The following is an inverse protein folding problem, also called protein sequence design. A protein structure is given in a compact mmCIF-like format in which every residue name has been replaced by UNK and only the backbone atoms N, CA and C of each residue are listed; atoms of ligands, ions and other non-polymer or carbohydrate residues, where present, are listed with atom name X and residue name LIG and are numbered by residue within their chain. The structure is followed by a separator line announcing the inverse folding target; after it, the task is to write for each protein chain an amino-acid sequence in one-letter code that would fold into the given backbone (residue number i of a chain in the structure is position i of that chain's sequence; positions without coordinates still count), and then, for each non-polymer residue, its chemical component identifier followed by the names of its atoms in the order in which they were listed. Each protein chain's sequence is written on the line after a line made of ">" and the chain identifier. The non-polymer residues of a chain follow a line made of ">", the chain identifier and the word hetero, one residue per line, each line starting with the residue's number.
data_IF_540008357876
#
_entry.id   IF_540008357876
#
_cell.length_a   1.000
_cell.length_b   1.000
_cell.length_c   1.000
_cell.angle_alpha   90.00
_cell.angle_beta   90.00
_cell.angle_gamma   90.00
#
_symmetry.space_group_name_H-M   'P 1'
#
loop_
_entity.id
_entity.type
_entity.pdbx_description
1 polymer ?
#
# COMPACT_ATOMS: atom_id res chain seq x y z
N UNK A 1 -30.99 3.79 -29.84
CA UNK A 1 -31.17 2.38 -29.42
C UNK A 1 -30.68 3.05 -27.78
N UNK A 2 -31.75 2.54 -27.24
CA UNK A 2 -31.62 2.50 -25.91
C UNK A 2 -30.76 1.68 -24.79
N UNK A 3 -29.44 2.43 -24.60
CA UNK A 3 -28.50 2.08 -23.89
C UNK A 3 -28.88 0.93 -22.71
N UNK A 4 -29.05 -0.02 -22.84
CA UNK A 4 -28.62 -1.59 -22.13
C UNK A 4 -28.39 -0.94 -20.76
N UNK A 5 -29.06 -0.24 -19.82
CA UNK A 5 -28.25 -0.21 -18.25
C UNK A 5 -27.65 -0.87 -17.60
N UNK A 6 -26.34 -1.47 -17.72
CA UNK A 6 -25.86 -2.60 -17.11
C UNK A 6 -26.11 -2.59 -15.65
N UNK A 7 -26.58 -3.91 -14.25
CA UNK A 7 -27.22 -4.33 -13.82
C UNK A 7 -25.38 -3.49 -12.85
N UNK A 8 -25.97 -2.74 -11.70
CA UNK A 8 -24.77 -2.40 -10.63
C UNK A 8 -24.27 -3.29 -10.57
N UNK A 9 -22.76 -3.05 -10.60
CA UNK A 9 -21.84 -4.58 -10.03
C UNK A 9 -22.04 -4.12 -8.53
N UNK A 10 -22.48 -3.52 -7.43
CA UNK A 10 -22.64 -2.98 -6.77
C UNK A 10 -24.29 -3.49 -5.39
N UNK A 11 -24.55 -3.72 -4.66
CA UNK A 11 -25.83 -3.85 -3.86
C UNK A 11 -25.40 -2.78 -3.64
N UNK A 12 -26.59 -2.11 -3.15
CA UNK A 12 -27.35 -0.40 -2.78
C UNK A 12 -26.54 -0.26 -1.48
N UNK A 13 -26.84 -0.64 -0.46
CA UNK A 13 -25.85 -1.19 0.75
C UNK A 13 -24.54 -0.88 0.84
N UNK A 14 -24.23 -1.84 0.18
CA UNK A 14 -22.39 -1.80 0.18
C UNK A 14 -22.12 -0.19 -0.45
N UNK A 15 -22.98 -0.34 -1.75
CA UNK A 15 -22.07 0.99 -2.20
C UNK A 15 -22.79 2.31 -1.43
N UNK A 16 -23.57 2.48 -0.54
CA UNK A 16 -23.73 3.71 0.12
C UNK A 16 -22.68 3.55 1.45
N UNK A 17 -22.43 2.51 1.76
CA UNK A 17 -21.28 2.16 2.45
C UNK A 17 -19.87 2.64 2.64
N UNK A 18 -19.74 2.37 1.00
CA UNK A 18 -18.21 2.52 0.20
C UNK A 18 -18.35 4.59 0.21
N UNK A 19 -19.54 4.90 -0.15
CA UNK A 19 -19.71 6.32 -0.35
C UNK A 19 -19.67 6.42 0.74
N UNK A 20 -20.24 6.65 2.35
CA UNK A 20 -19.89 7.04 3.61
C UNK A 20 -18.31 7.09 4.20
N UNK A 21 -17.54 5.51 3.69
CA UNK A 21 -16.20 6.05 3.99
C UNK A 21 -15.24 6.64 2.71
N UNK A 22 -15.44 7.28 1.71
CA UNK A 22 -14.97 7.82 0.56
C UNK A 22 -15.30 9.51 1.52
N UNK A 23 -16.07 9.56 1.47
CA UNK A 23 -16.92 11.18 2.12
C UNK A 23 -16.80 11.33 3.77
N UNK A 24 -16.47 10.55 3.92
CA UNK A 24 -15.75 10.33 5.76
C UNK A 24 -14.14 10.71 5.54
N UNK A 25 -13.28 9.64 4.73
CA UNK A 25 -12.08 10.04 4.40
C UNK A 25 -11.76 11.45 4.05
N UNK A 26 -12.23 12.37 3.28
CA UNK A 26 -12.21 13.28 2.45
C UNK A 26 -12.26 14.71 3.62
N UNK A 27 -13.57 13.94 3.88
CA UNK A 27 -13.74 15.28 5.25
C UNK A 27 -13.39 15.46 6.33
N UNK A 28 -12.32 14.33 6.70
CA UNK A 28 -11.78 13.95 7.40
C UNK A 28 -10.50 14.70 7.26
N UNK A 29 -9.19 14.46 6.18
CA UNK A 29 -8.68 15.31 5.48
C UNK A 29 -8.70 16.49 5.50
N UNK A 30 -9.65 17.30 5.14
CA UNK A 30 -10.08 18.58 4.92
C UNK A 30 -10.06 19.04 6.44
N UNK A 31 -10.38 18.47 7.43
CA UNK A 31 -10.52 19.08 8.90
C UNK A 31 -9.09 18.58 9.45
N UNK A 32 -8.63 17.54 9.31
CA UNK A 32 -6.65 17.83 9.48
C UNK A 32 -6.19 18.44 9.16
N UNK A 33 -5.99 19.45 7.49
CA UNK A 33 -5.45 20.19 7.12
C UNK A 33 -5.92 21.70 7.85
N UNK A 34 -7.35 22.03 8.14
CA UNK A 34 -7.47 22.72 8.96
C UNK A 34 -6.50 22.91 9.93
N UNK A 35 -6.72 22.00 10.74
CA UNK A 35 -6.15 21.81 12.33
C UNK A 35 -4.64 21.97 11.87
N UNK A 36 -4.28 21.10 10.88
CA UNK A 36 -2.72 21.69 11.00
C UNK A 36 -2.16 23.10 10.50
N UNK A 37 -3.00 23.95 9.86
CA UNK A 37 -3.22 25.59 9.65
C UNK A 37 -2.87 26.26 11.06
N UNK A 38 -4.34 25.66 12.29
CA UNK A 38 -3.90 25.81 13.30
C UNK A 38 -3.38 26.29 14.21
N UNK A 39 -1.95 25.09 13.52
CA UNK A 39 -0.94 24.77 14.46
C UNK A 39 -1.69 23.49 15.65
N UNK A 40 -2.71 22.47 15.56
CA UNK A 40 -3.22 21.85 16.51
C UNK A 40 -2.22 20.39 16.42
N UNK A 41 -1.95 20.18 15.12
CA UNK A 41 -1.06 19.10 14.94
C UNK A 41 -0.10 19.28 15.05
N UNK A 42 0.86 17.64 15.70
CA UNK A 42 2.17 17.72 15.82
C UNK A 42 2.40 16.93 14.99
N UNK A 43 3.80 17.33 14.75
CA UNK A 43 4.41 17.01 13.36
C UNK A 43 3.77 16.76 11.92
N UNK A 44 4.73 15.71 10.89
CA UNK A 44 4.20 15.55 9.65
C UNK A 44 2.26 15.31 9.60
N UNK A 45 1.70 15.74 8.67
CA UNK A 45 0.53 15.72 8.15
C UNK A 45 0.49 15.01 6.47
N UNK A 46 0.20 13.63 6.48
CA UNK A 46 0.27 13.36 5.05
C UNK A 46 -1.18 13.24 4.17
N UNK A 47 -1.73 13.90 3.39
CA UNK A 47 -3.18 13.89 2.89
C UNK A 47 -3.32 12.73 1.68
N UNK A 48 -4.47 12.30 2.27
CA UNK A 48 -5.34 11.25 0.82
C UNK A 48 -5.84 11.74 -0.38
N UNK A 49 -5.55 12.68 -0.29
CA UNK A 49 -6.53 13.44 -1.45
C UNK A 49 -6.07 12.71 -3.02
N UNK A 50 -7.31 12.31 -3.58
CA UNK A 50 -7.31 11.37 -4.88
C UNK A 50 -6.97 10.14 -4.88
N UNK A 51 -6.35 9.35 -3.95
CA UNK A 51 -6.22 8.55 -3.35
C UNK A 51 -7.40 7.19 -2.44
N UNK A 52 -8.24 8.33 -1.90
CA UNK A 52 -9.35 7.61 -1.18
C UNK A 52 -9.90 6.07 -2.11
N UNK A 53 -9.94 6.19 -3.05
CA UNK A 53 -10.38 5.02 -3.43
C UNK A 53 -9.69 3.53 -3.54
N UNK A 54 -8.37 3.93 -3.97
CA UNK A 54 -7.60 2.90 -3.56
C UNK A 54 -7.32 2.17 -2.29
N UNK A 55 -7.69 3.12 -1.73
CA UNK A 55 -7.21 2.77 -0.24
C UNK A 55 -8.70 2.30 0.47
N UNK A 56 -9.48 2.79 -0.16
CA UNK A 56 -11.20 1.92 0.79
C UNK A 56 -11.48 0.88 0.36
N UNK A 57 -11.35 0.75 -0.96
CA UNK A 57 -11.82 0.00 -2.29
C UNK A 57 -10.97 -2.07 -1.78
N UNK A 58 -9.45 -1.68 -1.17
CA UNK A 58 -8.74 -2.37 -1.44
C UNK A 58 -8.81 -3.04 0.06
N UNK A 59 -9.12 -2.50 0.94
CA UNK A 59 -9.03 -2.31 2.87
C UNK A 59 -10.54 -3.38 2.71
N UNK A 60 -11.53 -2.57 2.12
CA UNK A 60 -12.87 -2.92 1.82
C UNK A 60 -12.95 -4.44 1.39
N UNK A 61 -12.19 -5.30 0.66
CA UNK A 61 -12.34 -6.15 -0.11
C UNK A 61 -11.79 -7.73 1.03
N UNK A 62 -11.06 -7.45 1.97
CA UNK A 62 -10.66 -8.13 3.00
C UNK A 62 -11.66 -8.58 4.25
N UNK A 63 -11.94 -9.75 4.67
CA UNK A 63 -12.60 -9.99 5.74
C UNK A 63 -12.32 -9.81 7.22
N UNK A 64 -13.04 -9.91 8.01
CA UNK A 64 -12.37 -9.19 9.53
C UNK A 64 -11.43 -9.75 10.47
N UNK A 65 -10.81 -10.94 9.30
CA UNK A 65 -9.76 -11.65 10.50
C UNK A 65 -8.42 -11.40 9.82
N UNK A 66 -8.78 -10.81 8.72
CA UNK A 66 -7.06 -10.48 7.81
C UNK A 66 -6.25 -8.91 8.35
N UNK A 67 -4.91 -9.07 7.78
CA UNK A 67 -4.44 -8.21 8.44
C UNK A 67 -4.22 -7.14 7.36
N UNK A 68 -3.48 -5.98 8.07
CA UNK A 68 -2.97 -4.36 7.19
C UNK A 68 -2.19 -4.29 7.69
N UNK A 69 -1.32 -3.71 6.92
CA UNK A 69 0.05 -2.47 6.87
C UNK A 69 0.06 -1.37 6.20
N UNK A 70 -0.59 -0.42 6.46
CA UNK A 70 -1.24 0.83 5.61
C UNK A 70 0.14 1.86 5.56
N UNK A 71 0.41 2.75 4.88
CA UNK A 71 1.02 3.86 4.56
C UNK A 71 0.39 5.01 5.11
N UNK A 72 1.33 5.98 5.08
CA UNK A 72 1.00 7.17 5.38
C UNK A 72 -0.45 7.94 5.13
N UNK A 73 -0.77 7.24 3.73
CA UNK A 73 -1.70 7.99 2.82
C UNK A 73 -3.10 7.15 3.30
N UNK A 74 -2.80 6.15 4.06
CA UNK A 74 -3.99 5.26 3.56
C UNK A 74 -4.89 5.64 4.58
N UNK A 75 -5.37 6.65 5.50
CA UNK A 75 -6.52 7.13 6.17
C UNK A 75 -8.09 6.14 5.97
N UNK A 76 -7.83 6.11 4.88
CA UNK A 76 -9.37 5.39 4.48
C UNK A 76 -9.42 3.86 4.71
N UNK A 77 -8.37 3.07 4.20
CA UNK A 77 -8.07 1.94 5.20
C UNK A 77 -7.92 1.48 6.64
N UNK A 78 -7.71 2.87 7.24
CA UNK A 78 -7.68 2.75 8.78
C UNK A 78 -9.37 2.71 9.23
N UNK A 79 -10.02 3.54 8.27
CA UNK A 79 -11.66 4.16 8.29
C UNK A 79 -12.30 2.73 8.17
N UNK A 80 -11.68 2.45 7.76
CA UNK A 80 -12.69 0.60 7.23
C UNK A 80 -12.11 -0.17 7.74
N UNK A 81 -11.23 -0.27 8.66
CA UNK A 81 -10.68 -1.57 9.70
C UNK A 81 -11.43 -0.93 10.94
N UNK A 82 -12.15 0.12 11.20
CA UNK A 82 -12.76 0.52 11.93
C UNK A 82 -12.11 1.56 13.17
N UNK A 83 -10.98 2.19 13.07
CA UNK A 83 -10.83 3.56 13.31
C UNK A 83 -11.89 4.56 13.53
N UNK A 84 -12.25 5.40 14.78
CA UNK A 84 -12.93 6.15 14.45
C UNK A 84 -12.08 7.87 14.01
N UNK A 85 -12.65 8.51 13.55
CA UNK A 85 -12.02 10.02 13.09
C UNK A 85 -11.20 10.76 14.54
N UNK A 86 -11.98 10.37 15.96
CA UNK A 86 -11.24 10.68 16.90
C UNK A 86 -9.93 10.05 17.50
N UNK A 87 -9.66 8.38 16.74
CA UNK A 87 -8.80 7.96 17.48
C UNK A 87 -7.37 8.60 16.47
N UNK A 88 -7.71 8.82 15.09
CA UNK A 88 -6.92 9.37 14.31
C UNK A 88 -6.08 11.05 14.61
N UNK A 89 -7.19 11.65 14.56
CA UNK A 89 -7.48 13.16 15.40
C UNK A 89 -6.25 13.55 16.46
N UNK A 90 -6.75 12.47 17.87
CA UNK A 90 -6.33 12.16 18.59
C UNK A 90 -4.84 12.08 18.74
N UNK A 91 -4.12 11.33 17.71
CA UNK A 91 -2.96 10.26 17.20
C UNK A 91 -2.11 11.94 16.54
N UNK A 92 -2.49 12.94 15.80
CA UNK A 92 -1.90 13.60 15.19
C UNK A 92 -1.79 15.30 16.11
N UNK A 93 -2.39 15.00 17.04
CA UNK A 93 -2.52 16.21 17.90
C UNK A 93 -1.91 15.67 18.90
N UNK A 94 -1.09 14.51 19.54
CA UNK A 94 -0.17 13.87 20.20
C UNK A 94 -1.00 13.74 21.60
N UNK A 95 -2.38 13.43 21.48
CA UNK A 95 -3.05 13.50 23.47
C UNK A 95 -3.04 12.17 23.91
N UNK A 96 -3.00 11.85 25.05
CA UNK A 96 -2.71 11.32 25.70
C UNK A 96 -4.07 9.85 25.82
N UNK A 97 -5.37 10.07 25.46
CA UNK A 97 -6.19 9.17 24.61
C UNK A 97 -5.99 8.69 23.15
N UNK A 98 -4.87 9.00 22.77
CA UNK A 98 -4.40 8.69 21.21
C UNK A 98 -4.50 6.74 21.51
N UNK A 99 -3.85 6.50 20.27
CA UNK A 99 -3.43 4.95 20.08
C UNK A 99 -1.95 4.74 20.76
N UNK A 100 -1.16 5.88 20.66
CA UNK A 100 0.43 5.65 20.81
C UNK A 100 -0.07 6.33 22.71
N UNK A 101 -0.74 7.19 22.75
CA UNK A 101 -0.83 7.65 24.33
C UNK A 101 -0.18 8.70 24.21
N UNK A 102 0.05 9.38 22.82
CA UNK A 102 0.64 10.52 22.52
C UNK A 102 2.66 10.41 22.39
N UNK A 103 2.79 9.12 22.41
CA UNK A 103 4.35 9.33 22.43
C UNK A 103 5.03 9.16 20.85
N UNK A 104 3.76 9.34 19.45
CA UNK A 104 3.67 9.73 18.56
C UNK A 104 2.72 10.07 17.75
N UNK A 105 3.03 11.77 16.87
CA UNK A 105 2.09 12.81 17.21
C UNK A 105 2.06 12.78 15.02
N UNK A 106 2.10 11.24 14.51
CA UNK A 106 2.18 11.18 13.53
C UNK A 106 0.72 9.82 12.98
N UNK A 107 1.73 9.21 11.74
CA UNK A 107 0.75 8.14 11.10
C UNK A 107 1.37 6.89 11.97
N UNK A 108 2.06 6.93 12.30
CA UNK A 108 2.66 5.55 13.03
C UNK A 108 2.19 4.98 14.45
N UNK A 109 0.66 4.31 13.95
CA UNK A 109 0.06 3.93 15.19
C UNK A 109 -0.61 2.65 14.30
N UNK A 110 -1.33 1.82 15.08
CA UNK A 110 -1.93 0.30 14.73
C UNK A 110 -2.54 -0.16 16.25
N UNK A 111 -3.21 -0.97 15.53
CA UNK A 111 -4.39 -2.45 16.78
C UNK A 111 -3.82 -3.49 16.27
N UNK A 112 -2.97 -4.51 16.88
CA UNK A 112 -2.60 -5.47 16.50
C UNK A 112 -4.12 -6.63 17.06
N UNK A 113 -4.57 -5.97 18.00
CA UNK A 113 -5.27 -7.15 19.06
C UNK A 113 -7.00 -7.25 18.59
N UNK A 114 -7.21 -6.16 18.16
CA UNK A 114 -9.07 -5.88 17.57
C UNK A 114 -9.17 -5.41 16.43
N UNK A 115 -8.00 -4.64 15.85
CA UNK A 115 -8.46 -4.25 14.14
C UNK A 115 -7.55 -5.09 13.31
N UNK A 116 -6.31 -5.63 13.83
CA UNK A 116 -5.38 -6.61 12.65
C UNK A 116 -4.49 -5.78 12.08
N UNK A 117 -4.66 -4.44 12.69
CA UNK A 117 -3.78 -2.89 12.18
C UNK A 117 -2.39 -3.24 12.73
N UNK A 118 -0.99 -3.52 11.32
CA UNK A 118 0.26 -3.37 11.85
C UNK A 118 0.57 -1.55 11.54
N UNK A 119 1.43 -0.95 12.84
CA UNK A 119 1.24 0.33 12.28
C UNK A 119 2.46 0.53 10.95
N UNK A 120 2.04 1.67 10.12
CA UNK A 120 2.82 2.27 9.00
C UNK A 120 4.33 2.00 9.82
N UNK A 121 5.22 1.97 9.22
CA UNK A 121 6.66 2.72 9.35
C UNK A 121 7.36 3.66 8.05
N UNK A 122 8.55 4.43 8.79
CA UNK A 122 9.18 5.00 7.73
C UNK A 122 10.16 4.40 6.38
N UNK A 123 10.29 3.08 7.04
CA UNK A 123 11.16 1.98 6.34
C UNK A 123 10.41 1.88 4.95
N UNK A 124 10.32 2.56 3.79
CA UNK A 124 9.97 2.31 2.69
C UNK A 124 10.08 0.48 1.90
N UNK A 125 8.83 0.13 1.71
CA UNK A 125 9.36 -1.40 1.25
C UNK A 125 9.32 -2.52 2.43
N UNK A 126 9.33 -2.01 3.43
CA UNK A 126 9.83 -3.27 4.75
C UNK A 126 8.81 -3.94 5.38
N UNK A 127 7.36 -3.04 5.20
CA UNK A 127 6.28 -3.81 5.43
C UNK A 127 5.91 -4.91 4.22
N UNK A 128 6.40 -4.80 3.00
CA UNK A 128 6.22 -6.35 2.61
C UNK A 128 7.03 -7.43 3.12
N UNK A 129 8.01 -7.53 3.47
CA UNK A 129 8.65 -8.43 4.30
C UNK A 129 7.96 -8.89 5.61
N UNK A 130 7.67 -7.72 6.69
CA UNK A 130 6.90 -7.95 7.53
C UNK A 130 5.25 -8.67 7.26
N UNK A 131 4.60 -8.37 6.28
CA UNK A 131 3.12 -8.49 5.99
C UNK A 131 3.37 -10.25 5.38
N UNK A 132 4.73 -10.28 4.56
CA UNK A 132 4.79 -11.83 4.62
C UNK A 132 4.83 -12.48 5.18
N UNK A 133 5.67 -12.28 6.84
CA UNK A 133 5.57 -13.06 8.15
C UNK A 133 4.79 -12.83 8.30
N UNK A 134 3.79 -12.26 8.91
CA UNK A 134 1.86 -12.46 9.45
C UNK A 134 1.05 -13.24 8.42
N UNK A 135 1.69 -13.48 7.28
CA UNK A 135 0.80 -14.12 6.23
C UNK A 135 1.15 -15.90 6.83
N UNK A 136 2.57 -16.22 6.59
CA UNK A 136 3.31 -16.82 7.01
C UNK A 136 2.50 -17.63 8.76
N UNK A 137 2.41 -16.75 9.51
CA UNK A 137 2.28 -17.32 10.54
C UNK A 137 0.96 -17.25 10.83
N UNK A 138 -0.18 -17.14 10.01
CA UNK A 138 -1.43 -17.35 9.86
C UNK A 138 -1.53 -18.53 9.34
N UNK A 139 -0.88 -19.12 8.51
CA UNK A 139 -1.06 -20.31 7.49
C UNK A 139 -0.06 -21.40 8.37
N UNK A 140 1.25 -21.12 9.31
CA UNK A 140 1.24 -22.05 10.31
C UNK A 140 0.56 -22.46 11.64
N UNK A 141 -0.26 -21.36 12.08
CA UNK A 141 -1.38 -21.73 13.17
C UNK A 141 -2.33 -22.18 12.17
N UNK A 142 -3.05 -22.40 10.89
CA UNK A 142 -4.02 -23.15 10.55
C UNK A 142 -4.91 -22.12 10.30
N UNK A 143 -4.86 -20.62 10.37
CA UNK A 143 -5.54 -19.63 9.98
C UNK A 143 -6.17 -19.12 8.52
N UNK A 144 -6.80 -18.92 7.83
CA UNK A 144 -7.21 -18.56 6.44
C UNK A 144 -7.22 -17.57 6.54
N UNK A 145 -6.16 -16.93 6.93
CA UNK A 145 -6.38 -14.93 6.90
C UNK A 145 -5.52 -14.90 5.68
N UNK A 146 -5.46 -13.30 5.46
CA UNK A 146 -4.78 -13.05 3.77
C UNK A 146 -4.18 -11.78 4.59
N UNK A 147 -2.87 -11.04 4.34
CA UNK A 147 -2.20 -10.20 5.01
C UNK A 147 -2.25 -9.21 3.74
N UNK A 148 -2.58 -7.64 3.51
CA UNK A 148 -2.26 -6.63 2.67
C UNK A 148 -1.64 -5.39 3.13
N UNK A 149 -0.50 -5.12 2.32
CA UNK A 149 0.20 -3.96 2.36
C UNK A 149 0.10 -2.92 1.30
N UNK A 150 -0.08 -1.40 1.50
CA UNK A 150 0.30 -0.63 0.81
C UNK A 150 1.75 -0.31 0.35
N UNK A 151 2.26 0.04 -0.80
CA UNK A 151 3.50 1.04 -1.31
C UNK A 151 3.34 2.04 -2.46
N UNK A 152 4.09 2.69 -2.06
CA UNK A 152 4.41 3.78 -3.33
C UNK A 152 4.95 3.20 -4.35
N UNK A 153 4.90 4.32 -5.41
CA UNK A 153 5.92 4.03 -6.64
C UNK A 153 7.55 4.03 -6.33
N UNK A 154 7.42 5.60 -5.59
CA UNK A 154 9.41 5.31 -4.80
C UNK A 154 9.58 4.30 -4.07
N UNK A 155 9.06 3.46 -3.42
CA UNK A 155 9.32 2.22 -2.49
C UNK A 155 9.78 0.97 -3.49
N UNK A 156 8.71 0.82 -4.24
CA UNK A 156 9.23 -0.26 -5.29
C UNK A 156 10.70 -0.14 -5.87
N UNK A 157 11.37 1.23 -5.56
CA UNK A 157 12.70 0.83 -5.95
C UNK A 157 13.88 0.21 -4.90
N UNK A 158 13.28 -0.27 -3.80
CA UNK A 158 13.82 -0.55 -2.28
C UNK A 158 14.57 -1.96 -2.37
N UNK A 159 15.43 -2.32 -2.35
CA UNK A 159 15.57 -3.45 -1.81
C UNK A 159 14.65 -4.74 -0.75
N UNK A 160 13.81 -3.81 -0.11
CA UNK A 160 12.98 -4.58 0.68
C UNK A 160 11.73 -5.06 0.37
N UNK A 161 11.42 -3.95 -0.92
CA UNK A 161 10.10 -4.44 -2.14
C UNK A 161 10.55 -5.81 -2.73
N UNK A 162 12.03 -5.83 -3.55
CA UNK A 162 12.55 -6.78 -3.76
C UNK A 162 12.53 -8.08 -3.73
N UNK A 163 13.32 -8.13 -2.35
CA UNK A 163 13.69 -9.12 -1.45
C UNK A 163 12.07 -9.59 -0.58
N UNK A 164 11.46 -8.71 -0.46
CA UNK A 164 9.85 -9.21 0.07
C UNK A 164 9.20 -9.89 -0.71
N UNK A 165 9.03 -9.56 -1.85
CA UNK A 165 8.16 -9.87 -3.24
C UNK A 165 8.76 -10.88 -3.62
N UNK A 166 9.98 -11.34 -3.40
CA UNK A 166 10.66 -12.68 -3.58
C UNK A 166 10.54 -13.90 -2.42
N UNK A 167 10.42 -13.38 -1.11
CA UNK A 167 10.29 -14.02 -0.29
C UNK A 167 8.99 -14.72 -0.20
N UNK A 168 8.07 -13.54 -0.47
CA UNK A 168 6.46 -14.03 -0.54
C UNK A 168 6.02 -15.16 -1.31
N UNK A 169 6.83 -14.74 -3.12
CA UNK A 169 6.39 -16.01 -3.50
C UNK A 169 6.77 -17.17 -3.44
N UNK A 170 8.08 -17.01 -2.93
CA UNK A 170 8.94 -18.50 -3.23
C UNK A 170 7.79 -19.15 -1.70
N UNK A 171 7.76 -18.29 -0.63
CA UNK A 171 6.96 -19.06 0.19
C UNK A 171 5.00 -19.11 -0.30
N UNK A 172 4.72 -19.26 -0.87
CA UNK A 172 3.34 -18.40 -1.84
C UNK A 172 2.74 -18.26 -0.59
N UNK A 173 3.35 -16.97 0.11
CA UNK A 173 2.22 -16.35 1.37
C UNK A 173 0.68 -15.88 0.73
N UNK A 174 -0.47 -16.22 1.39
CA UNK A 174 -1.30 -14.96 1.28
C UNK A 174 -1.48 -13.70 1.42
N UNK A 175 -0.34 -13.13 0.50
CA UNK A 175 -0.30 -11.56 0.96
C UNK A 175 -0.77 -11.02 -0.71
N UNK A 176 -1.65 -9.58 -0.59
CA UNK A 176 -1.70 -8.47 -1.64
C UNK A 176 -0.79 -7.76 -1.51
N UNK A 177 -0.55 -6.97 -2.23
CA UNK A 177 0.80 -5.28 -2.34
C UNK A 177 0.25 -4.94 -2.85
N UNK A 178 -0.35 -3.32 -2.47
CA UNK A 178 -1.23 -2.63 -3.47
C UNK A 178 -0.58 -1.36 -3.81
N UNK A 179 0.53 -1.45 -4.93
CA UNK A 179 0.90 -0.01 -5.42
C UNK A 179 0.26 0.60 -5.68
N UNK A 180 0.33 1.75 -4.99
CA UNK A 180 -0.35 2.95 -5.12
C UNK A 180 1.01 3.86 -6.31
N UNK A 181 0.64 4.14 -7.55
CA UNK A 181 1.71 4.98 -8.58
C UNK A 181 0.41 6.21 -8.87
N UNK A 182 1.00 7.00 -7.42
CA UNK A 182 0.57 8.12 -7.53
C UNK A 182 1.74 9.30 -8.08
N UNK A 183 2.26 8.76 -9.46
CA UNK A 183 3.10 9.55 -10.15
C UNK A 183 4.40 10.26 -9.32
N UNK A 184 4.47 10.43 -8.14
CA UNK A 184 6.03 10.82 -7.54
C UNK A 184 5.65 10.69 -6.08
N UNK A 185 7.44 10.31 -6.16
CA UNK A 185 7.67 9.67 -4.99
C UNK A 185 8.69 11.37 -4.22
N UNK A 186 8.31 11.64 -3.54
CA UNK A 186 8.16 13.17 -3.33
C UNK A 186 8.53 14.34 -4.25
N UNK A 187 9.33 14.50 -4.58
CA UNK A 187 9.53 15.40 -6.11
C UNK A 187 10.03 14.88 -7.22
N UNK A 188 10.66 13.28 -7.34
CA UNK A 188 10.93 12.76 -8.47
C UNK A 188 9.98 11.87 -8.66
N UNK A 189 9.64 12.39 -10.26
CA UNK A 189 8.08 11.68 -10.70
C UNK A 189 8.57 9.85 -11.37
N UNK A 190 7.25 9.41 -11.31
CA UNK A 190 7.67 8.06 -11.63
C UNK A 190 8.68 7.55 -12.94
N UNK A 191 8.51 8.57 -14.05
CA UNK A 191 9.30 7.97 -14.90
C UNK A 191 10.62 8.26 -15.08
N UNK A 192 11.35 9.03 -14.01
CA UNK A 192 12.64 9.18 -13.52
C UNK A 192 13.08 8.34 -12.22
N UNK A 193 11.70 6.99 -12.15
CA UNK A 193 11.97 6.42 -10.77
C UNK A 193 12.49 4.70 -11.66
N UNK A 194 11.80 4.36 -12.93
CA UNK A 194 11.52 3.36 -13.00
C UNK A 194 11.46 3.54 -14.92
N UNK A 195 12.03 2.76 -15.27
CA UNK A 195 11.96 2.97 -17.29
C UNK A 195 10.59 2.24 -17.60
N UNK A 196 9.86 1.31 -16.50
CA UNK A 196 8.46 1.05 -16.94
C UNK A 196 7.59 1.61 -17.09
N UNK A 197 6.55 1.25 -17.94
CA UNK A 197 5.37 1.70 -18.51
C UNK A 197 4.02 1.70 -16.94
N UNK A 198 4.26 0.44 -16.69
CA UNK A 198 3.56 -0.24 -15.60
C UNK A 198 4.29 -1.11 -14.75
N UNK A 199 4.34 -0.38 -13.07
CA UNK A 199 5.05 -0.97 -12.19
C UNK A 199 4.53 -2.29 -11.96
N UNK A 200 3.76 -3.03 -12.45
CA UNK A 200 3.01 -4.26 -11.96
C UNK A 200 3.97 -5.01 -12.72
N UNK A 201 4.48 -5.01 -13.96
CA UNK A 201 5.40 -5.62 -14.72
C UNK A 201 6.53 -6.23 -13.87
N UNK A 202 6.96 -5.93 -12.65
CA UNK A 202 8.29 -5.73 -11.83
C UNK A 202 7.91 -7.63 -11.13
N UNK A 203 6.31 -7.68 -11.01
CA UNK A 203 6.02 -8.96 -10.45
C UNK A 203 6.45 -10.44 -11.18
N UNK A 204 6.82 -10.22 -12.80
CA UNK A 204 6.86 -10.99 -13.28
C UNK A 204 7.93 -11.82 -13.33
N UNK A 205 9.48 -10.99 -12.88
CA UNK A 205 10.52 -11.27 -12.25
C UNK A 205 10.30 -12.40 -11.32
N UNK A 206 9.12 -12.23 -10.27
CA UNK A 206 8.84 -13.61 -9.11
C UNK A 206 7.93 -14.45 -9.63
N UNK A 207 7.33 -14.16 -10.43
CA UNK A 207 6.38 -15.10 -11.12
C UNK A 207 4.93 -14.72 -10.41
N UNK A 208 4.78 -13.91 -9.68
CA UNK A 208 3.55 -13.28 -8.98
C UNK A 208 2.84 -13.02 -10.06
N UNK A 209 1.44 -13.37 -9.50
CA UNK A 209 0.10 -12.55 -10.11
C UNK A 209 -0.11 -11.43 -10.14
N UNK A 210 -0.43 -10.15 -11.18
CA UNK A 210 -0.53 -8.64 -11.16
C UNK A 210 -1.87 -8.25 -11.82
N UNK A 211 -2.00 -6.98 -11.66
CA UNK A 211 -3.03 -5.94 -11.65
C UNK A 211 -2.90 -4.69 -12.42
N UNK A 212 -3.31 -4.63 -13.43
CA UNK A 212 -3.02 -3.05 -13.15
C UNK A 212 -4.30 -2.11 -13.36
N UNK A 213 -5.23 -1.08 -12.63
CA UNK A 213 -6.34 -0.65 -12.18
C UNK A 213 -6.34 0.98 -12.48
N UNK A 214 -7.06 1.37 -12.77
CA UNK A 214 -7.20 2.92 -12.84
C UNK A 214 -7.75 3.11 -10.81
N UNK A 215 -6.85 3.47 -10.73
CA UNK A 215 -7.06 3.58 -9.34
C UNK A 215 -8.09 4.74 -8.66
N UNK A 216 -8.41 5.27 -9.05
CA UNK A 216 -9.39 6.71 -9.36
C UNK A 216 -10.79 5.77 -9.39
N UNK A 217 -11.00 4.78 -10.14
CA UNK A 217 -12.29 3.98 -10.44
C UNK A 217 -12.77 2.64 -8.90
N UNK A 218 -13.06 3.40 -8.04
CA UNK A 218 -13.58 2.50 -6.57
C UNK A 218 -14.08 1.29 -6.73
N UNK A 219 -14.72 1.28 -8.02
CA UNK A 219 -15.65 -0.30 -8.23
C UNK A 219 -14.66 -1.13 -8.95
N UNK A 220 -14.12 -0.22 -10.06
CA UNK A 220 -12.79 -1.02 -10.90
C UNK A 220 -11.67 -2.01 -9.82
N UNK A 221 -11.50 -1.17 -8.71
CA UNK A 221 -10.14 -1.34 -7.84
C UNK A 221 -10.68 -2.19 -6.48
N UNK A 222 -12.01 -2.01 -6.39
CA UNK A 222 -12.31 -3.31 -5.63
C UNK A 222 -13.10 -4.60 -6.46
N UNK A 223 -13.57 -4.41 -7.21
CA UNK A 223 -13.30 -5.77 -7.87
C UNK A 223 -11.65 -6.41 -8.46
N UNK A 224 -11.06 -6.00 -8.40
CA UNK A 224 -9.93 -6.43 -8.80
C UNK A 224 -8.93 -7.02 -7.17
N UNK A 225 -9.52 -5.95 -6.01
CA UNK A 225 -8.91 -6.25 -4.85
C UNK A 225 -9.80 -7.70 -4.17
N UNK A 226 -11.22 -7.56 -4.89
CA UNK A 226 -11.53 -9.01 -4.50
C UNK A 226 -10.98 -10.44 -4.99
N UNK A 227 -10.50 -10.18 -6.09
CA UNK A 227 -10.57 -11.17 -6.65
C UNK A 227 -8.68 -11.60 -6.22
N UNK A 228 -8.04 -10.61 -6.09
CA UNK A 228 -6.70 -10.53 -5.63
C UNK A 228 -6.69 -11.23 -3.97
N UNK A 229 -7.80 -10.94 -3.11
CA UNK A 229 -7.55 -11.26 -2.05
C UNK A 229 -8.15 -13.39 -1.98
N UNK A 230 -9.03 -13.38 -2.98
CA UNK A 230 -9.34 -14.41 -3.19
C UNK A 230 -8.56 -15.33 -3.41
N UNK A 231 -7.50 -15.18 -4.66
CA UNK A 231 -6.79 -16.15 -5.09
C UNK A 231 -5.53 -16.09 -3.65
N UNK A 232 -5.31 -15.11 -3.36
CA UNK A 232 -4.42 -15.32 -1.49
C UNK A 232 -4.73 -16.26 -1.32
N UNK A 233 -6.13 -15.90 -0.67
CA UNK A 233 -6.98 -16.76 0.51
C UNK A 233 -6.57 -18.33 -0.54
N UNK A 234 -6.97 -18.75 -1.65
CA UNK A 234 -6.93 -19.95 -2.19
C UNK A 234 -5.84 -20.70 -1.92
N UNK A 235 -4.02 -20.08 -1.64
CA UNK A 235 -3.11 -20.28 -1.92
C UNK A 235 -2.10 -20.12 -3.00
N UNK A 236 -2.93 -19.74 -4.13
CA UNK A 236 -2.26 -19.07 -5.08
C UNK A 236 -0.92 -18.27 -4.84
N UNK A 237 -0.45 -18.26 -4.11
CA UNK A 237 0.62 -17.24 -3.65
C UNK A 237 0.19 -15.64 -3.55
N UNK A 238 1.33 -14.18 -3.26
CA UNK A 238 1.19 -13.51 -3.63
C UNK A 238 0.52 -12.48 -4.86
N UNK A 239 0.11 -11.56 -4.59
CA UNK A 239 -0.49 -10.58 -5.61
C UNK A 239 0.05 -9.49 -5.96
N UNK A 240 0.26 -8.44 -6.77
CA UNK A 240 0.43 -7.35 -6.51
C UNK A 240 -0.58 -6.68 -7.73
N UNK A 241 -1.30 -5.60 -6.69
CA UNK A 241 -2.52 -4.58 -7.64
C UNK A 241 -1.10 -3.40 -7.78
N UNK A 242 -1.53 -2.81 -9.11
CA UNK A 242 -0.81 -1.48 -9.27
C UNK A 242 -1.94 -0.21 -10.00
N UNK A 243 -2.40 0.23 -8.94
CA UNK A 243 -3.48 1.22 -8.71
C UNK A 243 -3.05 2.60 -8.88
N UNK A 244 -3.33 3.24 -10.27
CA UNK A 244 -2.94 3.83 -10.94
C UNK A 244 -3.73 5.46 -10.85
N UNK A 245 -2.94 6.39 -9.76
CA UNK A 245 -3.78 7.53 -9.39
C UNK A 245 -3.12 9.02 -9.19
N UNK A 246 -3.09 9.80 -8.25
CA UNK A 246 -2.20 11.27 -7.83
C UNK A 246 -2.36 11.24 -6.95
N UNK A 247 -1.53 11.67 -6.39
CA UNK A 247 -1.35 12.43 -5.21
C UNK A 247 -1.62 14.04 -5.16
N UNK A 248 -2.44 14.50 -5.07
CA UNK A 248 -3.13 16.07 -5.08
C UNK A 248 -2.95 16.46 -4.46
N UNK A 249 -1.87 16.39 -3.24
CA UNK A 249 -1.60 17.44 -2.68
C UNK A 249 0.09 17.64 -2.74
N UNK A 250 1.06 18.09 -1.76
CA UNK A 250 2.17 17.82 -1.89
C UNK A 250 2.95 16.44 -0.83
N UNK A 251 3.67 16.40 -1.03
CA UNK A 251 4.38 15.05 -0.32
C UNK A 251 3.79 14.84 1.58
N UNK A 252 4.09 16.31 2.11
CA UNK A 252 3.49 16.09 3.42
C UNK A 252 2.54 17.94 3.67
N UNK A 253 1.97 18.25 4.53
CA UNK A 253 1.11 19.46 4.43
C UNK A 253 2.09 20.64 3.85
N UNK A 254 3.32 20.51 4.18
CA UNK A 254 4.59 21.50 3.93
C UNK A 254 5.16 22.02 2.68
N UNK A 255 4.96 20.74 1.91
CA UNK A 255 5.68 21.15 0.20
C UNK A 255 4.14 21.67 -0.20
N UNK A 256 5.10 22.61 -0.79
CA UNK A 256 3.82 23.16 -1.95
C UNK A 256 3.82 22.31 -3.43
N UNK A 257 4.35 21.26 -3.39
CA UNK A 257 4.58 20.79 -4.94
C UNK A 257 4.25 21.55 -5.75
N UNK A 258 4.90 22.22 -5.90
CA UNK A 258 5.48 23.37 -7.49
C UNK A 258 6.33 22.59 -8.27
N UNK A 259 7.02 21.41 -8.01
CA UNK A 259 7.92 20.55 -8.95
C UNK A 259 6.37 19.69 -9.91
N UNK A 260 5.51 19.71 -9.24
CA UNK A 260 4.53 19.33 -10.22
C UNK A 260 3.75 20.20 -11.46
N UNK A 261 3.96 19.65 -12.66
CA UNK A 261 3.45 20.23 -13.63
C UNK A 261 1.71 20.80 -13.87
N UNK A 262 1.18 22.01 -14.03
CA UNK A 262 -0.36 22.47 -13.83
C UNK A 262 -1.30 21.50 -14.12
N UNK A 263 -1.08 21.33 -15.67
CA UNK A 263 -1.86 20.17 -16.31
C UNK A 263 -2.07 18.67 -15.66
N UNK A 264 -0.98 18.59 -15.14
CA UNK A 264 -1.05 17.15 -14.64
C UNK A 264 -2.41 17.25 -13.51
N UNK A 265 -2.51 18.40 -12.64
CA UNK A 265 -3.41 18.34 -11.97
C UNK A 265 -4.80 18.58 -12.65
N UNK A 266 -5.03 19.10 -13.34
CA UNK A 266 -6.40 19.27 -13.85
C UNK A 266 -5.91 17.99 -14.57
N UNK A 267 -5.78 17.36 -14.90
CA UNK A 267 -5.92 16.08 -15.95
C UNK A 267 -6.09 14.94 -14.42
N UNK A 268 -5.82 15.41 -13.40
CA UNK A 268 -6.21 14.10 -12.41
C UNK A 268 -7.57 14.67 -11.41
N UNK A 269 -7.84 16.25 -11.63
CA UNK A 269 -9.28 16.58 -10.70
C UNK A 269 -9.75 16.04 -11.60
N UNK A 270 -9.70 16.54 -12.69
CA UNK A 270 -11.19 15.76 -13.78
C UNK A 270 -10.81 14.10 -13.52
N UNK A 271 -10.54 13.77 -12.96
CA UNK A 271 -10.91 12.33 -12.37
C UNK A 271 -10.82 11.97 -10.87
N UNK A 272 -11.02 13.19 -10.28
CA UNK A 272 -11.08 12.82 -8.90
C UNK A 272 -12.35 11.65 -8.58
N UNK A 273 -11.82 10.82 -7.83
CA UNK A 273 -12.52 9.59 -7.32
C UNK A 273 -13.90 9.43 -6.67
N UNK A 274 -13.92 10.93 -5.86
CA UNK A 274 -15.33 10.86 -4.87
C UNK A 274 -16.53 11.23 -5.93
N UNK A 275 -15.80 11.97 -6.97
CA UNK A 275 -17.19 12.71 -8.02
C UNK A 275 -17.17 11.54 -9.01
N UNK A 276 -16.53 10.76 -9.13
CA UNK A 276 -16.24 9.32 -10.28
C UNK A 276 -17.33 9.14 -9.58
N UNK A 277 -17.32 8.70 -8.16
CA UNK A 277 -18.36 7.90 -7.97
C UNK A 277 -19.64 8.05 -7.27
N UNK A 278 -19.41 9.32 -7.05
CA UNK A 278 -21.56 10.16 -6.74
C UNK A 278 -21.87 9.83 -8.09
N UNK A 279 -21.08 10.09 -9.40
CA UNK A 279 -21.75 9.73 -10.84
C UNK A 279 -21.59 8.14 -10.63
N UNK A 280 -21.42 7.27 -10.38
CA UNK A 280 -21.53 6.09 -10.56
C UNK A 280 -23.11 5.49 -9.64
N UNK A 281 -23.07 6.03 -8.68
CA UNK A 281 -24.28 6.26 -7.65
C UNK A 281 -25.43 6.72 -8.36
N UNK A 282 -25.08 7.84 -8.78
CA UNK A 282 -26.41 8.33 -9.61
C UNK A 282 -26.97 7.92 -11.09
N UNK A 283 -25.67 7.51 -11.79
CA UNK A 283 -26.34 6.38 -12.80
C UNK A 283 -27.28 5.38 -12.58
N UNK A 284 -26.39 4.34 -11.52
CA UNK A 284 -27.80 3.37 -11.37
C UNK A 284 -28.44 3.60 -9.86
N UNK A 285 -29.03 4.78 -10.21
CA UNK A 285 -29.99 4.78 -8.84
C UNK A 285 -29.97 4.23 -7.94
N UNK A 286 -28.55 4.10 -7.53
CA UNK A 286 -27.90 3.26 -6.14
C UNK A 286 -28.50 4.32 -4.81
N UNK A 287 -28.53 6.05 -4.91
CA UNK A 287 -28.89 6.76 -3.96
C UNK A 287 -30.20 7.90 -4.20
N UNK A 288 -30.33 8.78 -3.82
CA UNK A 288 -31.03 9.97 -3.69
C UNK A 288 -31.08 11.12 -2.80
N UNK A 289 -31.54 11.84 -3.29
CA UNK A 289 -31.06 13.53 -2.00
C UNK A 289 -30.87 13.25 -1.04
N UNK A 290 -32.00 12.52 -0.62
CA UNK A 290 -32.44 12.32 0.95
C UNK A 290 -30.87 11.58 1.55
N UNK A 291 -31.06 10.59 0.78
CA UNK A 291 -29.57 9.92 1.65
C UNK A 291 -28.56 10.14 1.61
N UNK A 292 -28.12 11.32 0.49
CA UNK A 292 -27.17 11.72 0.75
C UNK A 292 -26.50 12.71 1.20
N UNK A 293 -27.74 13.48 1.39
CA UNK A 293 -28.14 14.56 2.78
C UNK A 293 -27.53 13.78 4.31
N UNK A 294 -28.79 12.82 4.17
CA UNK A 294 -28.89 12.11 5.41
C UNK A 294 -26.86 11.66 5.93
N UNK A 295 -26.59 11.06 5.06
CA UNK A 295 -24.81 10.64 5.25
C UNK A 295 -23.76 11.93 5.17
N UNK A 296 -24.32 12.97 4.25
CA UNK A 296 -23.37 13.74 5.02
C UNK A 296 -23.84 14.67 6.27
N UNK A 297 -24.48 14.79 6.64
CA UNK A 297 -25.35 15.25 8.37
C UNK A 297 -24.88 14.42 9.23
N UNK A 298 -24.43 12.94 8.82
CA UNK A 298 -24.09 12.03 9.61
C UNK A 298 -22.79 12.07 10.16
N UNK A 299 -21.51 12.46 8.77
CA UNK A 299 -20.53 12.48 8.68
C UNK A 299 -20.15 13.82 9.67
N UNK A 300 -21.06 15.04 9.33
CA UNK A 300 -20.46 15.91 10.33
C UNK A 300 -20.89 16.01 11.54
N UNK A 301 -21.78 15.60 12.16
CA UNK A 301 -22.20 14.98 13.55
C UNK A 301 -20.91 14.53 13.97
N UNK A 302 -20.64 13.18 13.36
CA UNK A 302 -19.79 12.66 13.98
C UNK A 302 -18.19 12.96 13.83
N UNK A 303 -17.73 13.94 12.75
CA UNK A 303 -16.38 14.67 13.07
C UNK A 303 -16.46 15.75 13.99
N UNK A 304 -17.75 16.42 14.06
CA UNK A 304 -17.89 17.25 14.79
C UNK A 304 -17.56 16.77 17.00
N UNK A 305 -18.05 15.63 16.77
CA UNK A 305 -18.12 15.10 18.48
C UNK A 305 -16.94 14.13 18.66
N UNK A 306 -16.46 13.91 17.39
CA UNK A 306 -14.80 13.17 17.57
C UNK A 306 -13.67 14.60 17.43
N UNK A 307 -13.95 15.59 16.85
CA UNK A 307 -13.04 17.57 16.92
C UNK A 307 -13.16 17.57 18.58
N UNK A 308 -14.31 17.35 19.26
CA UNK A 308 -14.68 17.99 20.68
C UNK A 308 -13.64 17.00 21.82
N UNK A 309 -14.29 15.53 21.45
CA UNK A 309 -13.20 14.59 22.17
C UNK A 309 -11.58 15.07 22.40
N UNK A 310 -11.38 15.22 20.34
CA UNK A 310 -9.79 15.59 20.57
C UNK A 310 -9.25 16.82 20.98
N UNK A 311 -9.84 17.66 20.76
CA UNK A 311 -9.69 18.68 21.65
C UNK A 311 -9.49 19.19 23.33
N UNK A 312 -10.47 18.31 23.94
CA UNK A 312 -10.57 18.52 25.33
C UNK A 312 -10.26 17.14 25.76
N UNK A 313 -9.15 15.99 25.01
CA UNK A 313 -8.37 15.15 25.55
C UNK A 313 -6.86 16.22 26.37
N UNK A 314 -6.36 15.73 26.97
CA UNK A 314 -5.11 16.14 28.21
C UNK A 314 -3.72 15.88 27.15
N UNK A 315 -3.02 16.10 27.20
CA UNK A 315 -1.24 15.94 26.73
C UNK A 315 -1.13 14.59 27.55
N UNK A 316 -0.29 14.20 27.26
CA UNK A 316 0.35 12.68 28.19
C UNK A 316 0.98 13.52 29.24
N UNK A 317 1.39 12.97 30.15
CA UNK A 317 2.28 13.48 31.82
C UNK A 317 3.65 13.20 30.71
N UNK A 318 4.90 13.71 30.98
CA UNK A 318 6.47 13.73 30.58
C UNK A 318 6.61 12.19 31.03
N UNK A 319 6.53 11.75 32.35
CA UNK A 319 7.00 10.40 32.72
C UNK A 319 6.15 9.59 31.24
N UNK A 320 5.30 9.34 30.62
CA UNK A 320 4.80 8.34 30.07
C UNK A 320 5.98 8.23 29.30
N UNK A 321 6.83 9.07 28.67
CA UNK A 321 7.41 8.93 27.73
C UNK A 321 9.00 7.94 27.71
N UNK A 322 9.30 7.69 29.07
CA UNK A 322 10.03 6.54 29.50
C UNK A 322 9.33 5.04 29.31
N UNK A 323 7.92 5.20 29.88
CA UNK A 323 6.96 3.55 29.99
C UNK A 323 7.28 2.87 28.56
N UNK A 324 7.20 1.30 28.45
CA UNK A 324 7.16 0.76 27.88
C UNK A 324 8.00 0.88 26.39
N UNK A 325 9.48 1.48 26.78
CA UNK A 325 10.52 1.84 25.78
C UNK A 325 10.98 0.61 25.94
N UNK A 326 11.38 0.13 26.95
CA UNK A 326 11.80 -0.97 27.56
C UNK A 326 11.06 -1.99 28.92
N UNK A 327 12.09 -3.11 28.43
CA UNK A 327 11.08 -4.06 29.73
C UNK A 327 11.31 -3.86 30.96
N UNK A 328 9.91 -3.40 31.72
CA UNK A 328 10.39 -2.98 33.32
C UNK A 328 10.50 -4.46 34.60
N UNK A 329 11.51 -5.15 33.92
CA UNK A 329 11.73 -6.10 34.77
C UNK A 329 10.77 -7.45 34.50
N UNK A 330 9.56 -7.45 34.00
CA UNK A 330 9.07 -9.04 33.64
C UNK A 330 9.45 -9.91 32.93
N UNK A 331 10.64 -9.38 32.15
CA UNK A 331 11.71 -11.10 31.66
C UNK A 331 12.93 -10.46 31.77
N UNK A 332 13.68 -10.97 32.29
CA UNK A 332 15.10 -11.08 32.11
C UNK A 332 15.53 -11.53 31.32
N UNK A 333 16.03 -10.40 30.45
CA UNK A 333 17.01 -11.11 28.56
C UNK A 333 17.71 -11.76 29.28
N UNK A 334 17.60 -13.10 29.49
CA UNK A 334 18.94 -14.06 29.38
C UNK A 334 19.58 -13.83 27.96
N UNK A 335 20.51 -13.64 27.85
CA UNK A 335 21.59 -13.17 26.66
C UNK A 335 21.22 -14.81 25.89
N UNK A 336 21.21 -15.34 24.62
CA UNK A 336 20.76 -16.17 23.90
C UNK A 336 22.05 -17.38 24.43
N UNK A 337 23.26 -17.06 24.68
CA UNK A 337 24.58 -17.68 24.82
C UNK A 337 24.98 -18.41 26.68
N UNK A 338 23.64 -17.72 27.10
CA UNK A 338 23.58 -17.94 28.64
C UNK A 338 22.45 -18.93 28.84
N UNK A 339 21.20 -19.21 27.45
CA UNK A 339 20.57 -20.46 27.43
C UNK A 339 20.98 -21.56 27.25
N UNK A 340 20.45 -22.86 28.24
CA UNK A 340 21.03 -23.84 27.80
C UNK A 340 20.54 -23.85 26.64
N UNK A 341 21.47 -24.77 26.02
CA UNK A 341 21.54 -25.13 24.35
C UNK A 341 20.44 -26.00 23.94
N UNK A 342 19.98 -26.62 24.75
CA UNK A 342 18.88 -27.86 25.18
C UNK A 342 17.42 -26.95 24.86
N UNK A 343 17.29 -25.75 25.08
CA UNK A 343 15.97 -25.23 25.25
C UNK A 343 16.29 -23.98 23.92
N UNK A 344 17.16 -23.95 23.20
CA UNK A 344 17.14 -23.65 22.17
C UNK A 344 17.03 -24.39 20.36
N UNK A 345 17.00 -25.57 20.77
CA UNK A 345 16.39 -26.77 19.88
C UNK A 345 15.10 -26.66 20.06
N UNK A 346 14.12 -26.68 18.61
CA UNK A 346 13.17 -26.88 18.36
C UNK A 346 12.72 -28.48 19.23
N UNK A 347 12.12 -28.84 19.33
CA UNK A 347 11.42 -30.49 19.75
C UNK A 347 11.68 -31.20 18.22
N UNK A 348 12.45 -32.03 18.45
CA UNK A 348 12.83 -33.07 17.16
C UNK A 348 11.31 -33.26 16.28
N UNK A 349 10.24 -33.21 17.33
CA UNK A 349 8.67 -33.20 16.17
C UNK A 349 8.22 -32.11 15.63
N UNK A 350 9.16 -31.01 15.90
CA UNK A 350 8.85 -30.11 14.98
C UNK A 350 9.50 -29.61 13.50
N UNK A 351 10.61 -30.37 13.11
CA UNK A 351 10.78 -30.25 12.03
C UNK A 351 9.84 -31.27 11.24
N UNK A 352 9.50 -30.49 10.29
CA UNK A 352 8.15 -30.85 9.48
C UNK A 352 9.46 -32.26 8.64
N UNK A 353 8.44 -33.49 8.37
CA UNK A 353 8.96 -34.40 7.99
C UNK A 353 9.33 -34.33 6.21
N UNK A 354 8.11 -33.35 5.98
CA UNK A 354 7.77 -32.64 4.38
C UNK A 354 9.31 -32.21 4.26
N UNK A 355 10.06 -31.52 4.67
CA UNK A 355 11.10 -30.86 4.71
C UNK A 355 12.56 -31.43 4.27
N UNK A 356 12.08 -33.25 4.04
CA UNK A 356 13.28 -33.64 3.62
C UNK A 356 13.47 -33.65 2.27
N UNK A 357 14.96 -33.50 1.69
CA UNK A 357 15.73 -33.64 0.56
C UNK A 357 14.33 -34.19 -0.85
N UNK A 358 13.99 -35.26 -0.42
CA UNK A 358 12.53 -36.24 -1.00
C UNK A 358 11.69 -35.33 -1.48
N UNK A 359 11.49 -34.45 -0.36
CA UNK A 359 10.15 -33.64 -0.58
C UNK A 359 9.90 -31.93 -1.35
N UNK A 360 11.49 -31.75 -0.88
CA UNK A 360 11.72 -30.37 -1.85
C UNK A 360 11.36 -30.53 -3.06
N UNK A 361 9.69 -29.85 -3.58
CA UNK A 361 9.02 -29.89 -4.32
C UNK A 361 9.02 -30.96 -5.22
N UNK A 362 7.78 -31.00 -5.56
CA UNK A 362 7.01 -32.22 -7.09
C UNK A 362 7.88 -31.22 -8.09
N UNK A 363 8.95 -30.61 -8.03
CA UNK A 363 10.22 -30.82 -8.81
C UNK A 363 10.76 -32.33 -9.42
N UNK A 364 10.06 -32.81 -10.19
CA UNK A 364 11.12 -33.68 -10.47
C UNK A 364 12.25 -32.57 -10.98
N UNK A 365 13.39 -32.96 -10.24
CA UNK A 365 14.45 -31.80 -10.93
C UNK A 365 14.91 -32.35 -12.43
N UNK A 366 14.64 -33.44 -12.70
CA UNK A 366 14.89 -34.75 -13.82
C UNK A 366 14.07 -34.31 -15.29
N UNK A 367 12.76 -33.79 -14.89
CA UNK A 367 11.80 -33.42 -16.10
C UNK A 367 12.08 -32.19 -16.29
N UNK A 368 12.39 -30.72 -15.42
CA UNK A 368 12.42 -29.95 -15.71
C UNK A 368 13.86 -29.47 -16.68
N UNK A 369 14.77 -29.86 -16.13
CA UNK A 369 16.04 -30.48 -16.78
C UNK A 369 15.93 -30.88 -18.39
N UNK A 370 14.98 -31.50 -18.32
CA UNK A 370 15.11 -32.57 -19.53
C UNK A 370 14.14 -31.62 -20.43
N UNK A 371 13.46 -30.72 -19.79
CA UNK A 371 12.42 -29.58 -20.94
C UNK A 371 13.39 -29.01 -21.25
N UNK A 372 13.75 -28.33 -20.63
CA UNK A 372 15.49 -26.96 -20.44
C UNK A 372 16.31 -27.98 -21.96
N UNK A 373 16.93 -28.92 -21.22
CA UNK A 373 17.68 -29.76 -22.53
C UNK A 373 16.86 -29.50 -23.81
N UNK A 374 15.84 -30.05 -24.21
CA UNK A 374 15.03 -29.86 -25.18
C UNK A 374 14.73 -28.59 -26.04
N UNK A 375 14.27 -27.69 -25.62
CA UNK A 375 14.18 -26.48 -25.81
C UNK A 375 15.71 -26.09 -26.12
N UNK A 376 16.86 -26.33 -25.69
CA UNK A 376 17.92 -25.28 -25.62
C UNK A 376 18.84 -26.78 -27.37
N UNK A 377 18.40 -27.64 -27.48
CA UNK A 377 18.41 -28.41 -28.29
C UNK A 377 17.84 -27.54 -30.37
N UNK A 378 16.63 -27.09 -29.44
CA UNK A 378 16.00 -26.62 -31.02
C UNK A 378 16.40 -25.03 -31.29
N UNK A 379 17.14 -24.24 -30.28
CA UNK A 379 17.86 -23.44 -30.33
C UNK A 379 19.46 -22.98 -30.73
N UNK A 380 19.86 -24.09 -31.70
CA UNK A 380 21.05 -23.55 -32.08
C UNK A 380 21.10 -22.13 -32.64
N UNK A 381 20.87 -21.04 -32.54
CA UNK A 381 20.75 -19.76 -32.98
C UNK A 381 22.34 -19.54 -33.72
N UNK A 382 23.31 -19.83 -34.73
CA UNK A 382 24.27 -19.31 -35.24
C UNK A 382 24.69 -18.30 -34.81
N UNK A 383 25.67 -17.58 -34.12
CA UNK A 383 26.49 -16.63 -33.86
C UNK A 383 26.53 -15.62 -35.49
N UNK A 384 25.22 -14.59 -35.39
CA UNK A 384 25.91 -13.74 -36.36
C UNK A 384 26.73 -12.71 -36.09
N UNK A 385 28.09 -13.38 -36.64
CA UNK A 385 29.64 -12.28 -36.64
C UNK A 385 28.74 -10.87 -37.15
N UNK A 386 28.64 -10.12 -36.11
CA UNK A 386 28.36 -8.62 -36.96
C UNK A 386 30.00 -8.33 -37.15
N UNK A 387 29.88 -7.97 -38.50
CA UNK A 387 30.73 -7.61 -39.13
C UNK A 387 31.20 -5.69 -38.79
N UNK A 388 33.07 -5.87 -38.09
CA UNK A 388 32.82 -4.40 -37.94
C UNK A 388 32.73 -3.47 -38.94
N UNK A 389 32.28 -1.86 -38.22
CA UNK A 389 31.66 -1.09 -39.61
C UNK A 389 33.01 -0.39 -40.26
N UNK A 390 32.84 -0.48 -41.31
CA UNK A 390 33.82 0.12 -42.23
C UNK A 390 34.41 2.06 -41.99
N UNK A 391 35.20 2.32 -41.58
CA UNK A 391 35.57 3.69 -41.11
C UNK A 391 35.84 3.89 -42.26
N UNK A 392 34.92 4.96 -42.83
CA UNK A 392 34.97 6.11 -43.93
C UNK A 392 35.76 7.21 -43.38
N UNK A 393 37.47 7.26 -43.85
CA UNK A 393 38.05 8.54 -43.16
C UNK A 393 37.43 8.99 -44.53
N UNK A 394 36.80 10.65 -44.51
CA UNK A 394 37.08 11.71 -45.18
C UNK A 394 35.96 12.72 -45.03
N UNK A 395 36.21 12.97 -43.61
CA UNK A 395 35.70 15.05 -43.82
C UNK A 395 36.82 15.73 -42.91
N UNK A 396 37.08 16.83 -43.95
CA UNK A 396 37.92 17.63 -43.45
C UNK A 396 37.17 18.31 -42.58
N UNK A 397 37.81 18.81 -41.33
CA UNK A 397 37.75 20.17 -40.45
C UNK A 397 38.04 21.39 -41.06
N UNK A 398 36.79 22.10 -41.31
CA UNK A 398 36.84 23.51 -41.02
C UNK A 398 36.31 24.37 -39.96
N UNK A 399 37.79 24.59 -39.39
CA UNK A 399 37.39 25.43 -37.95
C UNK A 399 36.63 26.94 -38.39
N UNK A 400 35.90 27.35 -37.91
CA UNK A 400 35.32 28.58 -37.51
C UNK A 400 36.50 29.68 -36.65
N UNK A 401 36.41 30.55 -37.22
CA UNK A 401 37.42 31.65 -36.69
C UNK A 401 36.54 32.55 -34.99
N UNK A 402 37.81 32.53 -34.13
CA UNK A 402 37.76 33.32 -33.66
C UNK A 402 37.30 35.02 -33.58
N UNK A 403 35.86 35.73 -32.96
CA UNK A 403 35.55 36.97 -32.96
C UNK A 403 35.73 37.02 -31.44
N UNK A 404 36.64 38.02 -31.02
CA UNK A 404 36.78 38.59 -29.84
C UNK A 404 36.20 40.22 -29.54
N UNK A 405 35.83 40.51 -28.94
CA UNK A 405 35.57 42.07 -28.16
C UNK A 405 33.93 42.01 -28.64
N UNK A 406 33.39 42.76 -27.36
CA UNK A 406 33.33 43.77 -26.48
C UNK A 406 32.81 43.31 -25.46
#
# INVERSE_FOLDING_TARGET
>A
MKSDSARPELKREEALELYYFMRLNRSLDELLVRLFRQNKIVGGLYGSLGQEATSIATAYALAKGDWIAPLIRNVGSLLVRGFKPRDIMTQYMARATSPTQGKDGTCHFGDLKTRHVISPISMLGDLIPVMTGVAMAGRYLGQKVVAMTWIGDGGTSTGAFHEGMNLAAVQRAPLVVVLENNQWAYSTPVNRQVPLRDLADRARAYGVTSYTVDGNDLVAVLRIAREAVGRARQGDGPVLIEAKTMRMLGHAQHDPAEYVPREMFEYWKARDPLTRYEKYLDQHKLWNEKEKAAIHARIERELAADLEFAENSPFPPAELAEQGVYCNGCHAIEADWRRDKHELMPPKSRVNPEWTIKNFGGLETEAVFAADRAEQQDSVIEPSVARPPQTDHKRKLTAPARRARR
#
